data_IF_636876049461
#
_entry.id   IF_636876049461
#
_cell.length_a   1.000
_cell.length_b   1.000
_cell.length_c   1.000
_cell.angle_alpha   90.00
_cell.angle_beta   90.00
_cell.angle_gamma   90.00
#
_symmetry.space_group_name_H-M   'P 1'
#
loop_
_entity.id
_entity.type
_entity.pdbx_description
1 polymer ?
#
# COMPACT_ATOMS: atom_id res chain seq x y z
N UNK A 1 27.96 -18.82 11.44
CA UNK A 1 27.45 -17.58 12.66
C UNK A 1 27.54 -16.32 11.93
N UNK A 2 26.33 -15.89 10.65
CA UNK A 2 26.10 -14.95 10.49
C UNK A 2 25.36 -13.99 11.42
N UNK A 3 25.96 -13.02 11.26
CA UNK A 3 25.56 -12.15 12.75
C UNK A 3 24.02 -11.73 12.80
N UNK A 4 23.67 -11.96 13.98
CA UNK A 4 22.42 -11.76 14.23
C UNK A 4 22.07 -10.31 14.20
N UNK A 5 23.02 -9.47 14.11
CA UNK A 5 22.79 -7.83 14.18
C UNK A 5 22.97 -7.35 12.70
N UNK A 6 23.26 -8.54 11.62
CA UNK A 6 22.81 -7.97 10.10
C UNK A 6 21.21 -8.56 10.02
N UNK A 7 20.82 -9.55 10.47
CA UNK A 7 19.48 -9.97 9.94
C UNK A 7 18.41 -8.93 10.97
N UNK A 8 18.45 -8.31 11.69
CA UNK A 8 17.91 -7.41 12.72
C UNK A 8 17.64 -5.81 12.08
N UNK A 9 19.22 -5.56 11.81
CA UNK A 9 19.48 -4.24 10.93
C UNK A 9 18.46 -4.05 9.41
N UNK A 10 18.42 -5.20 8.71
CA UNK A 10 17.88 -5.16 7.69
C UNK A 10 16.54 -5.36 7.84
N UNK A 11 15.82 -5.73 9.24
CA UNK A 11 14.57 -5.60 9.02
C UNK A 11 13.99 -4.90 9.29
N UNK A 12 14.71 -3.70 10.32
CA UNK A 12 14.39 -2.76 10.60
C UNK A 12 13.84 -1.64 9.10
N UNK A 13 15.01 -1.82 8.71
CA UNK A 13 15.49 -1.60 7.14
C UNK A 13 13.96 -1.66 6.11
N UNK A 14 13.59 -3.46 5.78
CA UNK A 14 12.09 -3.62 5.43
C UNK A 14 11.08 -2.70 5.88
N UNK A 15 11.20 -3.07 7.16
CA UNK A 15 9.68 -2.59 7.68
C UNK A 15 9.41 -0.97 7.81
N UNK A 16 10.48 -0.53 7.46
CA UNK A 16 10.67 1.31 7.30
C UNK A 16 10.00 1.07 6.07
N UNK A 17 10.50 0.18 5.15
CA UNK A 17 10.47 0.66 3.95
C UNK A 17 8.72 1.04 3.38
N UNK A 18 8.24 -0.60 4.06
CA UNK A 18 6.96 -0.65 3.54
C UNK A 18 5.75 0.31 4.42
N UNK A 19 6.44 0.79 5.84
CA UNK A 19 6.12 1.86 6.80
C UNK A 19 6.12 3.60 5.85
N UNK A 20 6.88 3.86 4.64
CA UNK A 20 6.73 4.80 3.52
C UNK A 20 6.13 4.58 2.74
N UNK A 21 5.63 3.29 2.53
CA UNK A 21 5.04 2.70 1.26
C UNK A 21 3.91 2.74 1.21
N UNK A 22 3.12 2.62 2.95
CA UNK A 22 1.80 2.90 3.29
C UNK A 22 1.74 4.50 3.68
N UNK A 23 2.59 5.03 4.23
CA UNK A 23 2.47 6.50 4.12
C UNK A 23 2.37 7.35 2.33
N UNK A 24 3.02 6.70 1.51
CA UNK A 24 2.49 7.21 0.03
C UNK A 24 1.20 6.54 -0.47
N UNK A 25 1.25 5.68 0.16
CA UNK A 25 -0.69 4.93 -0.52
C UNK A 25 -1.42 6.30 0.29
N UNK A 26 -1.41 6.44 1.10
CA UNK A 26 -1.86 7.30 2.27
C UNK A 26 -2.62 9.06 1.45
N UNK A 27 -1.11 9.25 0.78
CA UNK A 27 -1.12 10.44 0.22
C UNK A 27 -1.54 10.52 -1.35
N UNK A 28 -1.39 9.14 -1.94
CA UNK A 28 -2.13 8.79 -3.24
C UNK A 28 -3.41 8.97 -3.26
N UNK A 29 -3.99 8.15 -2.49
CA UNK A 29 -5.15 7.82 -2.22
C UNK A 29 -5.97 9.25 -1.65
N UNK A 30 -5.69 9.94 -0.79
CA UNK A 30 -6.10 11.55 -0.73
C UNK A 30 -6.02 12.46 -1.54
N UNK A 31 -5.24 12.55 -2.55
CA UNK A 31 -4.90 12.97 -3.89
C UNK A 31 -6.12 12.12 -5.14
N UNK A 32 -6.28 11.32 -4.86
CA UNK A 32 -6.86 10.45 -6.20
C UNK A 32 -9.04 11.02 -5.71
N UNK A 33 -8.88 10.88 -4.33
CA UNK A 33 -10.33 11.23 -4.08
C UNK A 33 -10.47 12.22 -3.77
N UNK A 34 -10.05 13.68 -4.04
CA UNK A 34 -10.36 14.64 -4.49
C UNK A 34 -10.64 14.71 -6.10
N UNK A 35 -10.24 13.86 -7.10
CA UNK A 35 -10.21 14.19 -8.43
C UNK A 35 -11.07 13.22 -8.85
N UNK A 36 -11.21 11.99 -8.15
CA UNK A 36 -12.63 10.87 -8.67
C UNK A 36 -13.52 11.57 -8.56
N UNK A 37 -14.24 11.39 -10.25
CA UNK A 37 -15.73 12.00 -10.31
C UNK A 37 -17.01 11.08 -9.99
N UNK A 38 -16.80 9.73 -10.27
CA UNK A 38 -17.55 8.95 -9.59
C UNK A 38 -18.08 8.43 -8.29
N UNK A 39 -19.14 8.97 -7.60
CA UNK A 39 -20.01 8.98 -6.22
C UNK A 39 -19.15 7.25 -5.75
N UNK A 40 -19.75 6.23 -6.70
CA UNK A 40 -19.20 4.78 -5.91
C UNK A 40 -17.55 4.62 -5.35
N UNK A 41 -16.39 4.85 -6.64
CA UNK A 41 -15.45 4.70 -6.77
C UNK A 41 -14.43 5.58 -6.08
N UNK A 42 -15.39 6.73 -5.47
CA UNK A 42 -14.91 7.67 -4.34
C UNK A 42 -15.33 7.48 -3.19
N UNK A 43 -16.31 6.26 -2.82
CA UNK A 43 -16.61 5.96 -1.75
C UNK A 43 -15.74 4.79 -1.33
N UNK A 44 -15.54 3.97 -2.68
CA UNK A 44 -14.31 2.56 -1.90
C UNK A 44 -13.14 3.13 -1.76
N UNK A 45 -12.45 4.09 -3.02
CA UNK A 45 -11.10 4.63 -2.52
C UNK A 45 -11.08 5.22 -1.14
N UNK A 46 -12.17 5.68 -0.49
CA UNK A 46 -12.31 5.83 0.95
C UNK A 46 -11.66 4.84 2.01
N UNK A 47 -12.94 3.76 1.80
CA UNK A 47 -12.47 2.70 2.46
C UNK A 47 -11.36 2.12 2.04
N UNK A 48 -10.31 1.96 1.23
CA UNK A 48 -8.76 2.01 0.60
C UNK A 48 -8.02 2.36 1.10
N UNK A 49 -8.40 4.16 1.52
CA UNK A 49 -7.60 5.08 2.67
C UNK A 49 -7.65 4.47 3.96
N UNK A 50 -8.63 4.06 4.22
CA UNK A 50 -9.01 3.73 5.65
C UNK A 50 -8.21 2.38 6.53
N UNK A 51 -7.76 1.42 5.20
CA UNK A 51 -7.27 0.50 5.09
C UNK A 51 -5.82 0.42 5.26
N UNK A 52 -5.31 1.62 4.66
CA UNK A 52 -3.82 1.77 4.76
C UNK A 52 -3.42 2.22 5.83
N UNK A 53 -4.39 3.48 6.40
CA UNK A 53 -4.34 3.95 7.82
C UNK A 53 -4.16 2.99 9.30
N UNK A 54 -5.18 2.05 8.66
CA UNK A 54 -4.66 0.79 9.61
C UNK A 54 -3.61 0.13 9.48
N UNK A 55 -2.99 -0.09 8.79
CA UNK A 55 -1.90 -0.68 8.40
C UNK A 55 -0.64 0.07 8.45
N UNK A 56 -0.62 1.17 8.92
CA UNK A 56 0.55 1.57 9.57
C UNK A 56 0.11 2.01 10.90
N UNK A 57 -0.39 1.60 11.47
CA UNK A 57 -0.99 1.67 13.17
C UNK A 57 -0.50 0.14 13.65
N UNK A 58 -0.89 -0.85 12.59
CA UNK A 58 -0.34 -2.92 12.51
C UNK A 58 1.50 -2.36 12.30
N UNK A 59 1.87 -1.80 11.50
CA UNK A 59 3.46 -1.84 11.51
C UNK A 59 4.32 -0.89 12.40
N UNK A 60 3.23 -0.06 12.86
CA UNK A 60 3.96 0.87 13.89
C UNK A 60 3.68 -0.16 15.58
N UNK A 61 3.02 -0.83 15.61
CA UNK A 61 3.01 -1.74 17.05
C UNK A 61 4.13 -2.71 16.58
N UNK A 62 3.88 -3.47 15.33
CA UNK A 62 5.45 -4.63 15.44
C UNK A 62 6.88 -4.09 14.85
N UNK A 63 6.94 -2.44 14.81
CA UNK A 63 7.91 -1.48 15.14
C UNK A 63 8.55 -1.90 16.49
N UNK A 64 7.12 -1.58 17.69
CA UNK A 64 7.44 -1.13 18.52
C UNK A 64 7.67 -2.43 19.54
N UNK A 65 7.07 -3.56 18.67
CA UNK A 65 7.71 -4.92 19.85
C UNK A 65 8.86 -5.27 19.35
N UNK A 66 9.72 -4.95 18.06
CA UNK A 66 10.63 -5.28 17.38
C UNK A 66 12.48 -4.72 18.19
N UNK A 67 11.91 -3.62 19.40
CA UNK A 67 13.09 -2.77 19.86
C UNK A 67 13.53 -2.09 18.95
N UNK A 68 12.90 -1.65 18.30
CA UNK A 68 12.89 -0.61 17.09
C UNK A 68 12.81 0.63 18.19
N UNK A 69 13.24 2.04 18.00
CA UNK A 69 12.59 3.10 18.63
C UNK A 69 11.29 3.13 17.96
N UNK A 70 10.67 3.90 18.17
CA UNK A 70 9.51 4.58 18.18
C UNK A 70 9.56 5.09 16.35
N UNK A 71 8.98 4.81 15.61
CA UNK A 71 9.22 5.83 14.80
C UNK A 71 8.52 6.80 14.86
N UNK A 72 8.91 8.05 16.12
CA UNK A 72 8.29 9.36 16.45
C UNK A 72 7.64 9.77 15.13
N UNK A 73 7.15 10.00 14.53
CA UNK A 73 5.73 10.39 13.39
C UNK A 73 6.40 12.03 13.36
N UNK A 74 7.33 12.51 12.99
CA UNK A 74 7.06 13.63 11.94
C UNK A 74 8.13 13.43 10.67
N UNK A 75 8.75 12.59 10.28
CA UNK A 75 9.18 12.82 9.10
C UNK A 75 8.58 11.71 8.40
N UNK A 76 7.39 12.23 7.40
CA UNK A 76 6.59 11.73 6.76
C UNK A 76 7.65 11.94 5.19
N UNK A 77 8.75 10.74 5.40
CA UNK A 77 9.63 10.27 4.17
C UNK A 77 9.02 11.76 3.21
N UNK A 78 10.31 12.63 2.54
CA UNK A 78 9.85 13.24 1.43
C UNK A 78 9.68 12.48 0.48
N UNK A 79 8.47 12.12 0.28
CA UNK A 79 7.58 11.14 -0.95
C UNK A 79 8.07 11.27 -2.33
N UNK A 80 8.11 10.35 -3.01
CA UNK A 80 8.21 9.92 -4.35
C UNK A 80 7.06 9.88 -4.69
N UNK A 81 5.72 11.08 -4.15
CA UNK A 81 4.61 10.62 -4.73
C UNK A 81 4.52 10.93 -6.30
N UNK A 82 4.83 10.18 -7.33
CA UNK A 82 4.08 10.61 -8.85
C UNK A 82 3.16 9.70 -8.69
N UNK A 83 2.37 9.31 -8.15
CA UNK A 83 1.02 9.15 -8.26
C UNK A 83 0.00 9.63 -8.97
N UNK A 84 -0.23 10.81 -9.21
CA UNK A 84 -0.56 11.90 -10.02
C UNK A 84 0.30 13.03 -9.92
N UNK A 85 1.48 12.51 -10.90
CA UNK A 85 2.08 13.84 -12.12
C UNK A 85 0.95 14.30 -12.68
N UNK A 86 1.54 15.62 -13.14
CA UNK A 86 0.74 16.32 -13.93
C UNK A 86 0.43 15.61 -14.96
N UNK A 87 -0.98 15.54 -15.53
CA UNK A 87 -0.74 14.46 -16.88
C UNK A 87 -2.39 13.23 -16.31
N UNK A 88 -2.36 12.82 -14.90
CA UNK A 88 -3.55 11.82 -15.30
C UNK A 88 -5.20 12.97 -15.04
N UNK A 89 -5.63 12.57 -15.81
CA UNK A 89 -6.73 13.20 -16.25
C UNK A 89 -8.07 12.31 -16.48
N UNK A 90 -8.90 12.33 -16.04
CA UNK A 90 -9.94 11.30 -15.77
C UNK A 90 -9.92 10.03 -14.58
N UNK A 91 -11.06 9.60 -14.39
CA UNK A 91 -11.54 8.79 -13.35
C UNK A 91 -10.47 7.17 -13.95
N UNK A 92 -10.37 6.78 -15.28
CA UNK A 92 -9.84 5.72 -15.63
C UNK A 92 -8.45 5.95 -15.56
N UNK A 93 -7.92 6.81 -15.49
CA UNK A 93 -6.74 7.13 -15.36
C UNK A 93 -5.64 7.23 -13.72
N UNK A 94 -6.47 7.40 -13.00
CA UNK A 94 -6.78 7.75 -11.86
C UNK A 94 -7.22 6.18 -11.40
N UNK A 95 -7.78 5.24 -11.64
CA UNK A 95 -7.60 3.90 -11.28
C UNK A 95 -6.80 3.21 -11.50
N UNK A 96 -5.99 3.49 -13.18
CA UNK A 96 -4.71 2.98 -13.74
C UNK A 96 -3.46 3.28 -12.52
N UNK A 97 -3.57 4.44 -12.74
CA UNK A 97 -2.31 5.02 -11.42
C UNK A 97 -2.29 3.94 -9.84
N UNK A 98 -3.49 3.82 -9.53
CA UNK A 98 -4.05 3.43 -8.27
C UNK A 98 -3.55 1.62 -8.43
N UNK A 99 -4.16 1.24 -9.53
CA UNK A 99 -4.03 -0.15 -9.46
C UNK A 99 -2.15 -0.20 -9.48
N UNK A 100 -1.45 0.53 -9.91
CA UNK A 100 -0.07 0.15 -10.00
C UNK A 100 0.58 0.14 -8.48
N UNK A 101 0.14 1.07 -7.86
CA UNK A 101 0.36 1.30 -6.46
C UNK A 101 0.08 0.04 -5.56
N UNK A 102 -1.14 -0.56 -6.08
CA UNK A 102 -1.30 -1.65 -5.33
C UNK A 102 -0.81 -2.50 -5.46
N UNK A 103 -0.31 -3.12 -6.73
CA UNK A 103 0.73 -4.09 -7.28
C UNK A 103 1.70 -3.79 -6.67
N UNK A 104 2.44 -2.32 -6.28
CA UNK A 104 3.48 -2.67 -5.66
C UNK A 104 3.74 -2.95 -4.58
N UNK A 105 2.49 -2.85 -3.68
CA UNK A 105 2.29 -2.40 -2.39
C UNK A 105 2.11 -4.48 -2.23
N UNK A 106 1.28 -4.92 -2.60
CA UNK A 106 1.50 -6.38 -3.01
C UNK A 106 2.80 -7.07 -2.43
N UNK A 107 3.77 -6.24 -3.72
CA UNK A 107 4.85 -7.15 -4.03
C UNK A 107 6.05 -6.94 -2.63
N UNK A 108 5.74 -5.56 -2.45
CA UNK A 108 6.57 -5.07 -1.03
C UNK A 108 6.65 -6.25 0.25
N UNK A 109 4.77 -6.83 0.17
CA UNK A 109 4.57 -7.44 1.43
C UNK A 109 4.96 -8.67 1.01
N UNK A 110 4.88 -9.11 -0.24
CA UNK A 110 5.17 -10.63 -0.17
C UNK A 110 6.86 -10.62 -0.07
N UNK A 111 7.51 -9.93 -1.02
CA UNK A 111 8.94 -9.67 -0.67
C UNK A 111 10.10 -9.89 1.08
N UNK A 112 8.51 -8.73 1.94
CA UNK A 112 9.13 -9.00 3.48
C UNK A 112 8.57 -10.31 4.16
N UNK A 113 7.47 -10.99 3.88
CA UNK A 113 7.63 -12.16 4.63
C UNK A 113 8.53 -13.44 3.47
N UNK A 114 8.55 -13.29 2.81
CA UNK A 114 9.31 -14.47 1.70
C UNK A 114 11.17 -13.88 1.93
N UNK A 115 11.64 -13.21 2.40
CA UNK A 115 13.27 -12.84 2.43
C UNK A 115 13.56 -13.18 3.73
N UNK A 116 12.74 -13.91 5.04
CA UNK A 116 12.94 -13.58 6.31
C UNK A 116 12.61 -14.48 6.92
N UNK A 117 14.02 -15.85 7.26
CA UNK A 117 13.61 -16.02 8.47
C UNK A 117 13.75 -15.56 9.87
N UNK A 118 12.84 -15.98 10.75
CA UNK A 118 12.80 -15.23 11.73
C UNK A 118 12.06 -14.42 11.87
N UNK A 119 10.98 -14.14 11.02
CA UNK A 119 9.61 -13.52 11.82
C UNK A 119 8.89 -14.17 12.87
N UNK A 120 8.42 -13.38 14.23
CA UNK A 120 7.48 -14.02 14.86
C UNK A 120 6.08 -14.30 14.08
N UNK A 121 5.66 -15.86 14.33
CA UNK A 121 4.52 -16.03 13.94
C UNK A 121 3.19 -14.76 13.95
N UNK A 122 3.03 -14.14 14.82
CA UNK A 122 2.52 -12.69 15.25
C UNK A 122 2.49 -11.45 13.88
N UNK A 123 3.94 -11.36 13.90
CA UNK A 123 4.61 -10.42 12.69
C UNK A 123 4.00 -11.06 11.33
N UNK A 124 3.99 -12.46 11.31
CA UNK A 124 3.71 -12.97 10.08
C UNK A 124 2.21 -12.65 9.37
N UNK A 125 1.54 -12.97 10.91
CA UNK A 125 -0.13 -13.12 10.82
C UNK A 125 -0.38 -11.37 9.94
N UNK A 126 0.16 -10.60 10.60
CA UNK A 126 -0.14 -9.14 10.37
C UNK A 126 0.46 -8.84 9.03
N UNK A 127 1.77 -8.88 8.34
CA UNK A 127 1.93 -9.21 7.23
C UNK A 127 0.71 -9.82 5.87
N UNK A 128 0.68 -10.82 6.31
CA UNK A 128 0.06 -12.06 5.64
C UNK A 128 -1.64 -11.14 5.50
N UNK A 129 -2.19 -10.45 6.67
CA UNK A 129 -3.34 -10.11 6.88
C UNK A 129 -3.70 -8.86 5.85
N UNK A 130 -2.51 -7.62 6.06
CA UNK A 130 -2.40 -6.53 5.19
C UNK A 130 -1.94 -7.36 4.02
N UNK A 131 -1.20 -8.11 3.29
CA UNK A 131 -1.40 -8.16 2.29
C UNK A 131 -2.76 -9.04 1.57
N UNK A 132 -3.28 -9.70 2.46
CA UNK A 132 -4.83 -9.88 1.57
C UNK A 132 -5.39 -8.77 1.52
N UNK A 133 -5.40 -7.86 2.38
CA UNK A 133 -6.28 -6.55 1.74
C UNK A 133 -5.79 -5.60 0.45
N UNK A 134 -4.55 -5.85 0.57
CA UNK A 134 -3.97 -5.29 -0.54
C UNK A 134 -4.32 -5.42 -2.19
N UNK A 135 -4.39 -6.74 -2.03
CA UNK A 135 -4.77 -7.84 -3.20
C UNK A 135 -6.10 -7.51 -3.46
N UNK A 136 -7.12 -7.34 -2.53
CA UNK A 136 -8.75 -7.17 -2.49
C UNK A 136 -9.06 -5.72 -3.40
N UNK A 137 -7.75 -4.57 -3.15
CA UNK A 137 -8.02 -3.35 -3.54
C UNK A 137 -7.32 -3.47 -4.62
N UNK A 138 -6.12 -3.95 -5.46
CA UNK A 138 -5.67 -4.53 -6.79
C UNK A 138 -6.93 -5.43 -7.89
N UNK A 139 -7.65 -6.35 -6.91
CA UNK A 139 -8.31 -6.82 -7.85
C UNK A 139 -8.86 -6.14 -8.05
N UNK A 140 -10.00 -5.04 -7.05
CA UNK A 140 -11.09 -4.05 -7.57
C UNK A 140 -10.73 -3.32 -8.20
N UNK A 141 -9.70 -2.68 -8.47
CA UNK A 141 -9.09 -1.85 -9.86
C UNK A 141 -9.31 -2.48 -10.87
N UNK A 142 -8.67 -3.83 -10.61
CA UNK A 142 -8.80 -4.86 -12.21
C UNK A 142 -10.19 -4.55 -13.03
N UNK A 143 -11.32 -5.22 -11.92
CA UNK A 143 -12.42 -5.54 -12.05
C UNK A 143 -13.53 -4.03 -12.73
N UNK A 144 -12.63 -3.00 -11.98
CA UNK A 144 -13.34 -1.69 -12.21
C UNK A 144 -12.92 -1.21 -13.87
N UNK A 145 -11.67 -1.46 -14.38
CA UNK A 145 -10.98 -1.22 -15.54
C UNK A 145 -11.22 -1.92 -16.24
N UNK A 146 -11.97 -3.10 -16.30
CA UNK A 146 -12.17 -4.11 -17.28
C UNK A 146 -14.05 -3.76 -17.24
N UNK A 147 -14.36 -3.70 -16.15
CA UNK A 147 -16.43 -3.10 -16.71
C UNK A 147 -16.16 -2.07 -17.65
N UNK A 148 -15.12 -1.19 -17.64
CA UNK A 148 -14.50 0.41 -17.98
C UNK A 148 -14.43 0.17 -19.73
N UNK A 149 -13.79 -0.96 -19.69
CA UNK A 149 -13.34 -1.35 -21.30
C UNK A 149 -14.37 -2.09 -22.31
N UNK A 150 -14.74 -2.94 -21.11
CA UNK A 150 -15.93 -3.54 -22.20
C UNK A 150 -17.03 -3.25 -22.05
N UNK A 151 -17.85 -1.62 -21.48
CA UNK A 151 -18.26 -0.36 -22.50
C UNK A 151 -17.93 0.56 -23.16
N UNK A 152 -16.62 0.18 -23.70
CA UNK A 152 -16.30 0.87 -24.69
C UNK A 152 -16.12 0.22 -25.91
N UNK A 153 -16.45 -1.18 -26.09
CA UNK A 153 -16.51 -2.14 -26.64
C UNK A 153 -17.90 -2.47 -27.27
N UNK A 154 -18.90 -1.97 -26.59
CA UNK A 154 -20.09 -2.53 -27.32
C UNK A 154 -20.46 -1.06 -28.49
N UNK A 155 -21.39 -1.71 -29.70
CA UNK A 155 -21.72 -1.24 -30.56
C UNK A 155 -22.55 -0.28 -30.60
N UNK A 156 -22.98 1.48 -30.95
CA UNK A 156 -23.83 2.38 -31.07
C UNK A 156 -24.53 2.03 -31.44
#
# INVERSE_FOLDING_TARGET
MASVIGGEAAFIGSLTELIELNWSAVDAFTAALARMSRPGDRSRLASFLSDHEHHLDELADLAQELGAPPIETPIRPKLKSKALTNGVVGDRAILEAMRHYEEDSCAAYERMILSRDGLTERARDVLRSALAVERRHRDWFLEQLDARQGLLLLPL
#
